data_IF_104354242424
#
_entry.id   IF_104354242424
#
_cell.length_a   1.000
_cell.length_b   1.000
_cell.length_c   1.000
_cell.angle_alpha   90.00
_cell.angle_beta   90.00
_cell.angle_gamma   90.00
#
_symmetry.space_group_name_H-M   'P 1'
#
loop_
_entity.id
_entity.type
_entity.pdbx_description
1 polymer ?
#
# COMPACT_ATOMS: atom_id res chain seq x y z
N UNK A 1 -17.68 -38.92 -17.33
CA UNK A 1 -18.46 -37.51 -17.39
C UNK A 1 -18.72 -37.60 -15.62
N UNK A 2 -18.02 -36.72 -15.02
CA UNK A 2 -17.72 -36.50 -13.97
C UNK A 2 -18.94 -35.11 -13.80
N UNK A 3 -19.81 -35.20 -12.71
CA UNK A 3 -20.35 -33.54 -12.96
C UNK A 3 -20.40 -33.03 -11.14
N UNK A 4 -19.82 -31.55 -11.20
CA UNK A 4 -19.17 -30.80 -9.96
C UNK A 4 -20.57 -30.07 -9.55
N UNK A 5 -20.78 -30.22 -8.53
CA UNK A 5 -22.16 -29.35 -8.22
C UNK A 5 -21.80 -28.70 -6.74
N UNK A 6 -22.05 -26.88 -7.72
CA UNK A 6 -21.59 -25.83 -7.06
C UNK A 6 -22.57 -25.12 -6.21
N UNK A 7 -22.24 -23.95 -5.05
CA UNK A 7 -22.99 -23.67 -4.59
C UNK A 7 -22.76 -22.67 -4.25
N UNK A 8 -23.07 -21.48 -3.91
CA UNK A 8 -22.58 -20.25 -4.03
C UNK A 8 -23.68 -19.41 -3.09
N UNK A 9 -23.22 -18.56 -1.65
CA UNK A 9 -24.17 -17.41 -1.28
C UNK A 9 -23.35 -16.23 -1.34
N UNK A 10 -24.40 -15.26 -1.37
CA UNK A 10 -23.93 -14.12 -1.92
C UNK A 10 -25.18 -13.08 -0.68
N UNK A 11 -24.34 -12.07 -0.23
CA UNK A 11 -25.02 -10.91 0.75
C UNK A 11 -24.25 -9.75 0.11
N UNK A 12 -25.29 -9.17 0.44
CA UNK A 12 -25.03 -7.41 -0.33
C UNK A 12 -25.49 -6.20 1.03
N UNK A 13 -24.64 -5.52 0.93
CA UNK A 13 -24.48 -4.37 2.18
C UNK A 13 -24.84 -2.97 1.41
N UNK A 14 -25.47 -2.10 1.84
CA UNK A 14 -25.61 -0.52 1.39
C UNK A 14 -24.82 0.20 2.15
N UNK A 15 -24.05 1.12 1.87
CA UNK A 15 -23.02 1.96 2.29
C UNK A 15 -24.56 3.42 2.98
N UNK A 16 -24.43 3.75 4.02
CA UNK A 16 -25.28 4.28 4.52
C UNK A 16 -24.73 5.94 5.15
N UNK A 17 -24.88 6.86 4.42
CA UNK A 17 -24.35 8.29 4.79
C UNK A 17 -24.57 8.91 5.72
N UNK A 18 -25.83 8.62 6.60
CA UNK A 18 -25.74 9.50 7.54
C UNK A 18 -25.57 8.85 8.64
N UNK A 19 -25.04 7.18 8.63
CA UNK A 19 -24.36 6.32 10.03
C UNK A 19 -22.82 6.19 9.31
N UNK A 20 -22.30 6.61 8.15
CA UNK A 20 -21.21 6.26 7.81
C UNK A 20 -20.58 5.21 8.02
N UNK A 21 -21.49 4.13 7.76
CA UNK A 21 -21.08 2.68 7.53
C UNK A 21 -22.43 1.75 6.79
N UNK A 22 -21.97 0.32 6.83
CA UNK A 22 -22.86 -0.22 5.95
C UNK A 22 -23.97 -1.19 6.38
N UNK A 23 -25.15 -0.86 5.81
CA UNK A 23 -26.43 -1.52 6.62
C UNK A 23 -26.25 -3.25 6.27
N UNK A 24 -26.68 -4.07 7.26
CA UNK A 24 -26.28 -5.18 7.73
C UNK A 24 -27.33 -5.97 6.45
N UNK A 25 -28.39 -5.05 5.45
CA UNK A 25 -29.01 -5.94 4.94
C UNK A 25 -29.03 -4.82 3.86
N UNK A 26 -29.63 -4.57 2.54
CA UNK A 26 -29.94 -3.43 1.60
C UNK A 26 -31.47 -3.56 1.08
N UNK A 27 -32.28 -3.44 1.61
CA UNK A 27 -33.71 -3.80 1.50
C UNK A 27 -34.07 -2.90 0.49
N UNK A 28 -34.63 -3.77 -0.67
CA UNK A 28 -35.50 -2.77 -2.31
C UNK A 28 -34.01 -3.08 -3.05
N UNK A 29 -33.27 -3.48 -2.79
CA UNK A 29 -31.99 -4.03 -3.79
C UNK A 29 -32.12 -5.57 -3.88
N UNK A 30 -32.20 -5.64 -5.32
CA UNK A 30 -32.19 -7.12 -6.05
C UNK A 30 -30.65 -6.83 -7.20
N UNK A 31 -29.80 -8.51 -6.89
CA UNK A 31 -29.31 -8.67 -7.62
C UNK A 31 -29.59 -10.03 -8.73
N UNK A 32 -29.13 -9.59 -9.84
CA UNK A 32 -29.27 -10.82 -10.75
C UNK A 32 -27.88 -11.34 -10.69
N UNK A 33 -27.91 -12.79 -10.76
CA UNK A 33 -26.88 -13.80 -10.90
C UNK A 33 -27.24 -14.46 -11.84
N UNK A 34 -26.15 -13.91 -12.87
CA UNK A 34 -25.77 -15.10 -14.30
C UNK A 34 -24.54 -15.94 -14.42
N UNK A 35 -24.42 -17.48 -14.46
CA UNK A 35 -23.50 -18.15 -14.47
C UNK A 35 -23.17 -18.48 -15.85
N UNK A 36 -22.33 -18.26 -16.62
CA UNK A 36 -21.92 -18.85 -18.10
C UNK A 36 -20.82 -19.99 -18.43
N UNK A 37 -20.70 -20.38 -18.82
CA UNK A 37 -19.74 -21.29 -18.99
C UNK A 37 -18.81 -20.53 -20.38
N UNK A 38 -17.48 -21.28 -20.78
CA UNK A 38 -16.29 -20.79 -21.43
C UNK A 38 -17.12 -20.39 -22.93
N UNK A 39 -17.79 -21.30 -23.16
CA UNK A 39 -18.77 -21.10 -24.67
C UNK A 39 -19.76 -20.10 -24.58
N UNK A 40 -20.40 -18.86 -23.32
CA UNK A 40 -21.46 -18.04 -23.32
C UNK A 40 -22.50 -19.01 -23.12
N UNK A 41 -22.65 -19.85 -22.65
CA UNK A 41 -23.88 -21.33 -22.67
C UNK A 41 -24.17 -20.61 -20.42
N UNK A 42 -25.29 -19.86 -21.10
CA UNK A 42 -26.20 -19.48 -19.64
C UNK A 42 -26.45 -20.68 -18.80
N UNK A 43 -25.94 -21.23 -17.43
CA UNK A 43 -26.12 -22.41 -17.27
C UNK A 43 -27.54 -21.84 -16.06
N UNK A 44 -27.08 -20.50 -15.26
CA UNK A 44 -28.12 -20.35 -14.92
C UNK A 44 -28.51 -18.53 -14.76
N UNK A 45 -29.39 -18.04 -14.74
CA UNK A 45 -29.48 -16.51 -15.20
C UNK A 45 -31.02 -16.17 -14.05
N UNK A 46 -31.03 -15.58 -12.67
CA UNK A 46 -31.51 -15.34 -11.86
C UNK A 46 -32.19 -14.43 -11.19
N UNK A 47 -32.74 -13.10 -10.89
CA UNK A 47 -32.33 -12.35 -9.53
C UNK A 47 -33.01 -12.43 -8.32
N UNK A 48 -32.43 -12.43 -7.88
CA UNK A 48 -32.27 -12.55 -6.29
C UNK A 48 -31.89 -11.45 -5.39
N UNK A 49 -32.85 -11.51 -4.01
CA UNK A 49 -32.97 -10.47 -3.24
C UNK A 49 -31.99 -9.91 -2.64
N UNK A 50 -31.73 -9.23 -1.75
CA UNK A 50 -30.35 -8.84 -1.16
C UNK A 50 -29.20 -9.84 -0.37
N UNK A 51 -29.94 -10.90 -0.32
CA UNK A 51 -29.14 -12.14 0.46
C UNK A 51 -29.75 -13.26 -0.47
N UNK A 52 -29.21 -14.20 -0.77
CA UNK A 52 -28.96 -15.27 -1.60
C UNK A 52 -28.56 -16.49 -1.58
N UNK A 53 -28.73 -17.72 -1.91
CA UNK A 53 -27.93 -18.81 -2.01
C UNK A 53 -28.35 -19.68 -3.88
N UNK A 54 -27.02 -19.38 -4.82
CA UNK A 54 -27.12 -20.26 -5.89
C UNK A 54 -26.91 -21.47 -6.05
N UNK A 55 -27.09 -22.53 -7.00
CA UNK A 55 -26.44 -23.81 -7.32
C UNK A 55 -26.80 -24.14 -8.74
N UNK A 56 -25.44 -24.76 -9.11
CA UNK A 56 -25.27 -25.41 -10.62
C UNK A 56 -24.51 -26.35 -10.40
N UNK A 57 -24.55 -27.19 -11.91
CA UNK A 57 -23.59 -28.04 -11.86
C UNK A 57 -22.95 -27.94 -13.30
N UNK A 58 -21.35 -28.18 -13.21
CA UNK A 58 -20.69 -28.41 -14.44
C UNK A 58 -20.75 -29.27 -14.71
N UNK A 59 -21.07 -29.50 -16.02
CA UNK A 59 -21.34 -29.81 -17.30
C UNK A 59 -19.83 -30.92 -17.67
N UNK A 60 -19.19 -29.53 -18.21
CA UNK A 60 -18.08 -29.81 -19.10
C UNK A 60 -17.26 -29.26 -18.40
N UNK A 61 -15.64 -29.28 -18.52
CA UNK A 61 -14.41 -28.86 -17.84
C UNK A 61 -14.35 -27.44 -18.19
N UNK A 62 -13.71 -26.72 -18.02
CA UNK A 62 -13.86 -25.24 -18.55
C UNK A 62 -13.94 -24.19 -17.43
N UNK A 63 -13.64 -22.83 -17.48
CA UNK A 63 -14.01 -21.72 -17.04
C UNK A 63 -15.67 -21.34 -16.95
N UNK A 64 -15.90 -21.12 -15.94
CA UNK A 64 -17.04 -20.73 -15.38
C UNK A 64 -17.58 -19.26 -14.83
N UNK A 65 -17.77 -18.18 -15.48
CA UNK A 65 -18.05 -16.88 -15.09
C UNK A 65 -19.11 -16.51 -14.55
N UNK A 66 -19.21 -16.05 -13.50
CA UNK A 66 -20.29 -16.08 -12.17
C UNK A 66 -20.93 -14.32 -12.21
N UNK A 67 -21.46 -13.79 -13.02
CA UNK A 67 -21.56 -12.18 -13.11
C UNK A 67 -22.46 -11.94 -12.06
N UNK A 68 -22.58 -10.61 -11.72
CA UNK A 68 -23.23 -9.95 -10.55
C UNK A 68 -23.85 -8.92 -10.33
N UNK A 69 -24.82 -8.72 -11.02
CA UNK A 69 -25.62 -7.09 -11.88
C UNK A 69 -26.87 -6.95 -10.70
N UNK A 70 -26.26 -5.41 -10.67
CA UNK A 70 -27.48 -5.01 -9.19
C UNK A 70 -28.48 -4.20 -10.32
N UNK A 71 -29.60 -4.61 -9.74
CA UNK A 71 -31.37 -4.37 -10.73
C UNK A 71 -31.42 -2.56 -10.34
N UNK A 72 -30.32 -2.10 -9.50
CA UNK A 72 -30.77 -0.56 -9.27
C UNK A 72 -29.90 0.49 -10.13
N UNK A 73 -30.34 1.31 -10.71
CA UNK A 73 -29.28 2.64 -11.61
C UNK A 73 -29.32 3.51 -10.52
N UNK A 74 -30.01 3.24 -9.56
CA UNK A 74 -30.16 4.90 -8.43
C UNK A 74 -28.61 4.25 -7.85
N UNK A 75 -27.94 3.34 -7.59
CA UNK A 75 -26.25 3.25 -7.14
C UNK A 75 -25.57 4.19 -7.64
N UNK A 76 -25.68 4.37 -9.35
CA UNK A 76 -24.97 4.91 -9.81
C UNK A 76 -25.04 6.36 -10.22
N UNK A 77 -26.04 7.04 -9.53
CA UNK A 77 -26.98 8.42 -9.81
C UNK A 77 -26.77 8.97 -8.87
N UNK A 78 -26.47 8.73 -7.31
CA UNK A 78 -26.17 9.46 -6.38
C UNK A 78 -24.98 9.22 -5.88
N UNK A 79 -23.94 10.13 -6.28
CA UNK A 79 -21.99 10.55 -5.94
C UNK A 79 -22.12 10.19 -4.72
N UNK A 80 -22.20 8.82 -3.73
CA UNK A 80 -22.22 8.29 -2.34
C UNK A 80 -22.78 7.14 -2.10
N UNK A 81 -23.03 6.30 -2.67
CA UNK A 81 -23.63 5.13 -2.73
C UNK A 81 -22.26 3.83 -2.75
N UNK A 82 -21.99 3.68 -1.74
CA UNK A 82 -20.95 2.50 -1.94
C UNK A 82 -22.13 1.26 -1.79
N UNK A 83 -21.42 -0.27 -2.80
CA UNK A 83 -22.27 -1.00 -2.46
C UNK A 83 -20.89 -1.82 -1.99
N UNK A 84 -21.31 -2.89 -1.15
CA UNK A 84 -20.40 -4.07 -0.67
C UNK A 84 -21.06 -5.31 -0.82
N UNK A 85 -20.32 -6.28 -1.69
CA UNK A 85 -20.74 -7.62 -2.04
C UNK A 85 -20.00 -8.44 -1.17
N UNK A 86 -20.82 -9.33 -0.16
CA UNK A 86 -19.50 -10.99 0.29
C UNK A 86 -20.32 -12.04 -0.72
N UNK A 87 -19.68 -12.63 -1.09
CA UNK A 87 -19.52 -13.79 -2.28
C UNK A 87 -18.61 -15.12 -1.33
N UNK A 88 -19.85 -16.31 -1.26
CA UNK A 88 -18.94 -17.54 -0.96
C UNK A 88 -19.17 -18.34 -1.56
N UNK A 89 -18.49 -19.25 -2.61
CA UNK A 89 -18.08 -20.11 -3.71
C UNK A 89 -18.06 -21.68 -2.88
N UNK A 90 -18.83 -22.56 -2.88
CA UNK A 90 -18.26 -24.28 -2.58
C UNK A 90 -18.82 -24.84 -3.98
N UNK A 91 -17.67 -25.22 -4.08
CA UNK A 91 -17.73 -26.62 -5.40
C UNK A 91 -17.02 -28.16 -4.58
N UNK A 92 -18.49 -28.68 -4.82
CA UNK A 92 -18.66 -30.20 -4.37
C UNK A 92 -18.01 -31.14 -4.88
N UNK A 93 -16.97 -31.09 -4.29
CA UNK A 93 -15.99 -32.63 -4.04
C UNK A 93 -15.79 -33.58 -2.65
N UNK A 94 -16.28 -34.57 -3.23
CA UNK A 94 -15.79 -35.36 -1.30
C UNK A 94 -14.34 -35.46 -1.25
N UNK A 95 -13.63 -35.20 -0.19
CA UNK A 95 -12.71 -35.45 0.58
C UNK A 95 -11.55 -33.93 0.07
N UNK A 96 -12.29 -32.84 -0.12
CA UNK A 96 -11.57 -31.32 0.01
C UNK A 96 -11.19 -31.15 1.41
N UNK A 97 -12.15 -31.49 2.43
CA UNK A 97 -12.12 -31.03 3.74
C UNK A 97 -10.77 -31.21 4.59
N UNK A 98 -9.94 -32.78 4.33
CA UNK A 98 -9.14 -32.62 4.65
C UNK A 98 -7.90 -31.89 4.19
N UNK A 99 -7.58 -32.00 3.02
CA UNK A 99 -6.79 -31.01 2.09
C UNK A 99 -6.58 -29.82 2.70
N UNK A 100 -8.01 -29.22 2.39
CA UNK A 100 -8.18 -27.96 3.24
C UNK A 100 -8.10 -27.32 4.38
N UNK A 101 -8.51 -28.61 5.06
CA UNK A 101 -8.37 -28.05 6.83
C UNK A 101 -6.98 -28.47 7.21
N UNK A 102 -5.97 -29.22 6.17
CA UNK A 102 -4.53 -29.21 6.29
C UNK A 102 -3.76 -28.11 5.79
N UNK A 103 -4.16 -27.27 4.56
CA UNK A 103 -3.76 -26.36 4.02
C UNK A 103 -4.07 -25.35 5.12
N UNK A 104 -5.48 -25.59 5.49
CA UNK A 104 -5.86 -23.81 6.30
C UNK A 104 -4.62 -24.24 7.45
N UNK A 105 -4.86 -25.60 8.35
CA UNK A 105 -3.57 -25.26 9.31
C UNK A 105 -2.01 -24.80 9.08
N UNK A 106 -1.68 -25.34 7.90
CA UNK A 106 -0.18 -24.90 7.65
C UNK A 106 -0.48 -23.21 6.92
N UNK A 107 -1.35 -22.84 6.24
CA UNK A 107 -1.45 -21.57 5.90
C UNK A 107 -1.97 -20.71 7.71
N UNK A 108 -2.21 -21.67 8.71
CA UNK A 108 -2.50 -20.54 9.53
C UNK A 108 -1.15 -20.88 10.68
N UNK A 109 -0.35 -21.97 10.73
CA UNK A 109 1.15 -21.63 11.03
C UNK A 109 1.46 -20.64 10.44
N UNK A 110 1.54 -20.71 9.12
CA UNK A 110 2.59 -20.09 7.91
C UNK A 110 1.80 -18.10 8.00
N UNK A 111 0.70 -18.41 8.87
CA UNK A 111 0.37 -16.75 9.04
C UNK A 111 0.79 -16.50 10.39
N UNK A 112 0.73 -17.03 11.12
CA UNK A 112 1.59 -17.38 12.62
C UNK A 112 2.89 -16.70 12.56
N UNK A 113 3.41 -17.24 11.58
CA UNK A 113 4.99 -17.15 11.61
C UNK A 113 5.11 -16.23 10.79
N UNK A 114 4.61 -15.77 9.60
CA UNK A 114 4.38 -14.54 8.90
C UNK A 114 4.19 -13.60 9.65
N UNK A 115 2.82 -12.93 10.52
CA UNK A 115 3.02 -11.86 11.72
C UNK A 115 3.85 -11.77 12.64
N UNK A 116 4.74 -12.96 12.98
CA UNK A 116 5.68 -12.30 13.81
C UNK A 116 6.58 -11.68 13.07
N UNK A 117 6.94 -11.87 11.77
CA UNK A 117 8.45 -11.38 10.89
C UNK A 117 7.70 -9.90 10.35
N UNK A 118 6.46 -9.82 10.39
CA UNK A 118 5.74 -9.25 10.02
C UNK A 118 6.17 -7.44 11.06
N UNK A 119 5.68 -8.03 12.60
CA UNK A 119 5.89 -7.27 13.41
C UNK A 119 7.85 -6.33 13.53
N UNK A 120 8.42 -7.63 13.37
CA UNK A 120 10.14 -7.51 13.24
C UNK A 120 10.34 -6.65 12.19
N UNK A 121 9.72 -6.96 11.01
CA UNK A 121 10.43 -6.23 10.07
C UNK A 121 9.52 -4.47 9.94
N UNK A 122 8.39 -4.18 10.32
CA UNK A 122 8.32 -3.37 10.63
C UNK A 122 8.63 -2.36 11.81
N UNK A 123 9.48 -2.82 12.75
CA UNK A 123 10.13 -2.08 13.41
C UNK A 123 11.96 -1.90 12.81
N UNK A 124 12.26 -2.94 12.11
CA UNK A 124 13.24 -2.75 10.67
C UNK A 124 13.71 -1.47 9.86
N UNK A 125 11.94 -1.55 9.49
CA UNK A 125 11.73 -0.40 8.59
C UNK A 125 12.09 0.87 9.01
N UNK A 126 10.74 1.06 10.47
CA UNK A 126 10.98 2.30 11.20
C UNK A 126 12.34 2.49 11.32
N UNK A 127 13.49 1.67 12.07
CA UNK A 127 14.58 1.65 12.23
C UNK A 127 15.21 2.59 10.93
N UNK A 128 15.23 1.91 9.86
CA UNK A 128 16.00 2.31 8.18
C UNK A 128 15.48 3.72 8.51
N UNK A 129 14.36 3.96 8.31
CA UNK A 129 13.68 5.22 8.01
C UNK A 129 14.04 6.19 8.82
N UNK A 130 14.52 6.05 10.19
CA UNK A 130 14.77 7.18 11.22
C UNK A 130 16.56 7.01 10.87
N UNK A 131 17.20 5.94 10.56
CA UNK A 131 18.51 5.85 9.85
C UNK A 131 18.71 6.94 8.69
N UNK A 132 17.72 7.01 7.73
CA UNK A 132 17.42 7.66 6.46
C UNK A 132 17.32 9.50 6.85
N UNK A 133 16.25 9.63 7.46
CA UNK A 133 16.03 11.02 7.35
C UNK A 133 17.38 11.46 8.40
N UNK A 134 17.90 10.68 9.05
CA UNK A 134 19.69 11.17 9.80
C UNK A 134 20.14 11.45 8.89
N UNK A 135 20.77 10.58 8.30
CA UNK A 135 21.39 10.68 6.96
C UNK A 135 21.28 12.12 6.20
N UNK A 136 20.32 12.36 5.33
CA UNK A 136 19.57 13.37 5.19
C UNK A 136 20.10 15.09 6.21
N UNK A 137 19.73 14.85 6.58
CA UNK A 137 20.16 16.23 8.19
C UNK A 137 21.60 15.65 8.23
N UNK A 138 22.38 14.74 8.23
CA UNK A 138 23.90 14.71 8.59
C UNK A 138 24.37 15.31 6.83
N UNK A 139 23.95 14.81 6.33
CA UNK A 139 24.51 15.43 4.63
C UNK A 139 24.61 16.86 4.64
N UNK A 140 23.15 17.65 5.26
CA UNK A 140 22.91 18.89 5.09
C UNK A 140 23.91 19.73 6.31
N UNK A 141 23.79 19.06 7.31
CA UNK A 141 25.10 20.15 8.24
C UNK A 141 26.52 19.67 8.04
N UNK A 142 26.78 18.50 7.32
CA UNK A 142 28.12 18.34 6.65
C UNK A 142 28.55 19.41 5.44
N UNK A 143 27.18 20.12 4.43
CA UNK A 143 27.39 21.10 3.41
C UNK A 143 27.88 22.41 4.27
N UNK A 144 26.77 23.07 5.50
CA UNK A 144 26.93 24.06 5.94
C UNK A 144 28.37 24.40 7.02
N UNK A 145 28.72 23.01 7.52
CA UNK A 145 30.11 22.97 8.05
C UNK A 145 30.96 23.77 7.21
N UNK A 146 31.31 22.62 6.30
CA UNK A 146 32.33 23.05 5.32
C UNK A 146 32.87 24.66 4.87
N UNK A 147 31.24 25.15 4.28
CA UNK A 147 31.12 26.49 3.75
C UNK A 147 31.54 27.42 4.76
N UNK A 148 31.15 27.05 6.02
CA UNK A 148 32.15 28.71 7.00
C UNK A 148 33.12 28.43 7.68
N UNK A 149 33.75 26.80 7.78
CA UNK A 149 35.01 26.81 7.92
C UNK A 149 35.92 27.10 6.44
N UNK A 150 35.52 27.37 5.22
CA UNK A 150 36.09 27.68 4.30
C UNK A 150 35.97 29.13 4.35
N UNK A 151 35.43 30.01 4.14
CA UNK A 151 35.09 31.27 4.69
C UNK A 151 35.84 32.04 5.64
N UNK A 152 35.82 31.53 7.16
CA UNK A 152 37.01 31.17 7.90
C UNK A 152 38.30 31.55 7.87
N UNK A 153 38.98 30.65 7.04
CA UNK A 153 39.67 30.27 6.68
C UNK A 153 40.59 31.17 5.09
N UNK A 154 39.34 31.76 4.71
CA UNK A 154 39.31 32.82 3.58
C UNK A 154 40.15 34.15 4.30
N UNK A 155 38.95 34.51 5.48
CA UNK A 155 39.08 35.68 6.40
C UNK A 155 40.50 35.66 6.82
N UNK A 156 41.06 34.60 7.80
CA UNK A 156 42.37 34.39 8.29
C UNK A 156 43.46 34.07 6.91
N UNK A 157 43.39 33.98 5.83
CA UNK A 157 44.45 34.21 5.14
C UNK A 157 44.73 35.89 4.74
N UNK A 158 43.57 36.71 4.45
CA UNK A 158 43.82 37.90 3.87
C UNK A 158 44.10 38.66 5.26
N UNK A 159 44.14 38.43 6.16
CA UNK A 159 44.46 38.97 7.60
C UNK A 159 45.94 38.75 7.60
N UNK A 160 46.39 37.45 7.32
CA UNK A 160 47.88 37.11 6.96
C UNK A 160 48.74 38.25 6.25
N UNK A 161 48.04 37.88 4.90
CA UNK A 161 48.56 39.09 4.07
C UNK A 161 48.89 40.39 4.36
N UNK A 162 47.76 40.95 4.79
CA UNK A 162 47.80 42.18 5.28
C UNK A 162 49.05 42.78 6.24
N UNK A 163 48.76 41.92 7.23
CA UNK A 163 50.03 41.85 8.26
C UNK A 163 51.40 41.37 7.31
N UNK A 164 51.70 40.58 6.93
CA UNK A 164 53.06 40.70 5.52
C UNK A 164 53.08 41.92 5.03
N UNK A 165 52.22 42.68 4.36
CA UNK A 165 52.38 43.61 4.00
C UNK A 165 52.74 44.86 5.00
N UNK A 166 52.07 44.91 6.13
CA UNK A 166 52.18 46.18 7.03
C UNK A 166 54.31 45.99 8.03
N UNK A 167 54.24 45.15 7.63
CA UNK A 167 55.23 44.42 8.21
C UNK A 167 56.54 44.54 7.46
N UNK A 168 56.58 44.33 6.22
CA UNK A 168 56.98 45.09 5.30
C UNK A 168 57.39 46.14 5.07
N UNK A 169 56.15 47.10 5.00
CA UNK A 169 56.47 48.45 5.20
C UNK A 169 57.00 49.14 6.43
N UNK A 170 56.96 48.62 7.67
CA UNK A 170 57.28 49.18 8.72
C UNK A 170 58.78 48.89 8.80
N UNK A 171 59.41 47.56 8.39
CA UNK A 171 60.71 47.05 8.02
C UNK A 171 61.19 48.38 7.19
N UNK A 172 60.58 48.55 6.24
CA UNK A 172 61.05 49.62 5.46
C UNK A 172 61.35 50.67 5.69
N UNK A 173 60.23 51.54 6.51
CA UNK A 173 60.30 52.84 7.08
C UNK A 173 61.23 52.75 8.54
N UNK A 174 61.28 51.93 8.84
CA UNK A 174 62.58 52.04 10.14
C UNK A 174 63.72 51.70 9.43
N UNK A 175 64.05 51.03 8.24
CA UNK A 175 65.62 51.16 7.63
C UNK A 175 65.78 52.33 6.88
N UNK A 176 64.90 52.95 6.52
CA UNK A 176 64.60 54.42 5.82
C UNK A 176 65.08 55.27 7.16
N UNK A 177 64.22 55.67 7.86
CA UNK A 177 64.56 56.33 9.22
C UNK A 177 65.67 56.66 9.88
N UNK A 178 66.49 55.02 9.69
CA UNK A 178 67.42 54.77 10.71
C UNK A 178 68.53 54.75 9.60
N UNK A 179 68.45 55.44 8.36
CA UNK A 179 69.79 55.85 7.60
C UNK A 179 71.14 54.70 7.14
N UNK A 180 70.58 53.88 7.01
CA UNK A 180 71.66 52.92 6.61
C UNK A 180 71.47 52.58 5.13
N UNK A 181 72.38 53.61 4.50
CA UNK A 181 73.29 53.71 3.29
C UNK A 181 72.43 52.99 2.12
#
# INVERSE_FOLDING_TARGET
>A
MSYVFETGSFKIQQWDIRRQDFLESAPGLGMFVTVTTYNDEVLLSKLYGPQGRFYFTSHSPGEHIICLESNSTRLVSFGGSKLRIHLEIRVGQRDLDAGLAQAKDRVNEVSFKLEHLIEQIEQIVKEQNYQRDREEDFRMISEDTNSNVLWWAFVQTLIFISIGIFQMKYLKDFFIAKKLV
#
